data_IF_132667630440
#
_entry.id   IF_132667630440
#
_cell.length_a   1.000
_cell.length_b   1.000
_cell.length_c   1.000
_cell.angle_alpha   90.00
_cell.angle_beta   90.00
_cell.angle_gamma   90.00
#
_symmetry.space_group_name_H-M   'P 1'
#
loop_
_entity.id
_entity.type
_entity.pdbx_description
1 polymer ?
#
# COMPACT_ATOMS: atom_id res chain seq x y z
N UNK A 1 17.34 -8.19 9.04
CA UNK A 1 16.82 -6.76 8.12
C UNK A 1 15.53 -6.04 9.15
N UNK A 2 15.78 -5.09 10.02
CA UNK A 2 15.00 -4.58 10.96
C UNK A 2 13.54 -4.01 10.36
N UNK A 3 12.79 -3.34 10.80
CA UNK A 3 11.79 -2.67 10.81
C UNK A 3 11.44 -1.66 9.71
N UNK A 4 11.27 -1.82 8.21
CA UNK A 4 11.14 -1.15 7.51
C UNK A 4 10.32 0.27 7.06
N UNK A 5 8.90 0.14 7.87
CA UNK A 5 7.40 0.88 7.03
C UNK A 5 7.49 1.53 8.30
N UNK A 6 8.60 1.90 9.16
CA UNK A 6 7.94 3.07 9.76
C UNK A 6 9.16 5.01 9.24
N UNK A 7 10.33 4.39 8.36
CA UNK A 7 10.93 5.20 7.73
C UNK A 7 10.48 5.60 6.60
N UNK A 8 9.33 5.65 6.06
CA UNK A 8 8.80 6.31 4.85
C UNK A 8 8.98 7.99 4.60
N UNK A 9 8.79 8.68 6.04
CA UNK A 9 8.44 9.90 5.80
C UNK A 9 9.37 10.46 7.08
N UNK A 10 10.18 10.08 7.60
CA UNK A 10 11.60 10.48 8.86
C UNK A 10 13.09 10.75 8.32
N UNK A 11 13.00 10.57 7.19
CA UNK A 11 14.18 11.72 7.06
C UNK A 11 14.50 13.20 6.69
N UNK A 12 14.77 13.68 8.18
CA UNK A 12 15.35 14.60 8.41
C UNK A 12 14.64 15.11 10.18
N UNK A 13 15.55 14.41 11.13
CA UNK A 13 15.68 15.15 12.52
C UNK A 13 16.99 15.53 12.89
N UNK A 14 17.51 16.33 13.24
CA UNK A 14 18.85 16.85 13.56
C UNK A 14 18.98 16.56 14.83
N UNK A 15 19.98 15.70 15.33
CA UNK A 15 20.16 15.58 16.57
C UNK A 15 20.68 16.58 17.36
N UNK A 16 19.99 17.41 18.25
CA UNK A 16 20.09 18.42 19.16
C UNK A 16 20.73 17.67 20.54
N UNK A 17 21.28 17.62 20.75
CA UNK A 17 21.93 16.91 22.27
C UNK A 17 21.63 17.98 23.33
N UNK A 18 20.33 18.02 24.07
CA UNK A 18 20.79 18.76 25.71
C UNK A 18 20.46 17.95 26.48
N UNK A 19 21.59 18.69 27.67
CA UNK A 19 21.78 17.80 28.90
C UNK A 19 20.50 18.04 30.20
N UNK A 20 20.18 16.78 30.57
CA UNK A 20 18.94 17.08 31.49
C UNK A 20 19.04 17.91 32.95
N UNK A 21 18.60 18.99 33.31
CA UNK A 21 18.21 18.90 34.58
C UNK A 21 17.48 19.96 34.61
N UNK A 22 16.45 19.14 35.46
CA UNK A 22 14.99 19.94 36.63
C UNK A 22 13.50 19.67 36.29
N UNK A 23 13.29 19.54 37.80
CA UNK A 23 11.70 19.24 38.01
C UNK A 23 10.46 18.78 36.85
N UNK A 24 10.09 17.68 37.33
CA UNK A 24 8.79 17.68 36.94
C UNK A 24 7.33 18.62 37.16
N UNK A 25 7.26 18.54 36.15
CA UNK A 25 5.56 18.96 36.00
C UNK A 25 4.99 18.07 34.83
N UNK A 26 4.11 17.35 35.75
CA UNK A 26 3.04 16.35 35.13
C UNK A 26 2.13 17.18 34.19
N UNK A 27 2.37 17.53 32.86
CA UNK A 27 1.84 17.80 31.84
C UNK A 27 0.57 16.02 31.39
N UNK A 28 -0.13 16.57 31.97
CA UNK A 28 -1.42 16.06 31.84
C UNK A 28 -1.34 16.34 30.22
N UNK A 29 -1.27 15.57 29.40
CA UNK A 29 -1.29 15.58 28.16
C UNK A 29 -2.65 14.81 28.31
N UNK A 30 -3.58 16.40 27.89
CA UNK A 30 -4.93 16.40 27.69
C UNK A 30 -5.22 15.30 26.40
N UNK A 31 -5.21 13.78 26.33
CA UNK A 31 -6.43 13.82 25.22
C UNK A 31 -7.22 14.13 25.27
N UNK A 32 -7.08 15.27 24.36
CA UNK A 32 -7.82 15.99 23.91
C UNK A 32 -9.14 15.45 22.95
N UNK A 33 -10.07 14.71 23.30
CA UNK A 33 -11.45 14.11 22.69
C UNK A 33 -11.17 14.22 21.20
N UNK A 34 -10.70 12.83 20.39
CA UNK A 34 -10.98 13.33 19.17
C UNK A 34 -12.65 12.83 18.48
N UNK A 35 -12.54 14.04 17.80
CA UNK A 35 -13.74 14.60 17.56
C UNK A 35 -14.00 12.79 16.20
N UNK A 36 -15.26 12.27 16.39
CA UNK A 36 -15.73 10.83 15.87
C UNK A 36 -16.11 11.12 14.47
N UNK A 37 -16.32 12.41 14.06
CA UNK A 37 -16.03 13.07 12.50
C UNK A 37 -15.37 12.65 11.96
N UNK A 38 -13.63 12.55 12.77
CA UNK A 38 -12.35 12.19 12.26
C UNK A 38 -12.27 11.08 11.60
N UNK A 39 -13.24 10.01 12.06
CA UNK A 39 -12.82 8.30 11.90
C UNK A 39 -13.72 7.99 10.57
N UNK A 40 -12.96 6.97 9.90
CA UNK A 40 -13.71 6.73 8.55
C UNK A 40 -14.88 6.26 9.15
N UNK A 41 -15.89 6.34 7.47
CA UNK A 41 -17.27 6.06 7.65
C UNK A 41 -17.23 4.88 6.49
N UNK A 42 -18.68 4.08 6.77
CA UNK A 42 -19.25 3.50 5.37
C UNK A 42 -18.58 4.11 3.81
N UNK A 43 -18.98 5.56 3.53
CA UNK A 43 -18.26 6.10 2.24
C UNK A 43 -16.78 5.78 2.40
N UNK A 44 -15.92 5.95 2.93
CA UNK A 44 -14.54 5.52 3.36
C UNK A 44 -13.95 4.07 2.88
N UNK A 45 -14.70 3.17 3.38
CA UNK A 45 -14.30 2.02 2.91
C UNK A 45 -14.29 1.63 1.36
N UNK A 46 -15.40 1.97 1.09
CA UNK A 46 -16.18 1.87 -0.51
C UNK A 46 -15.13 2.17 -0.95
N UNK A 47 -14.80 3.36 -1.03
CA UNK A 47 -13.83 3.93 -1.85
C UNK A 47 -12.78 3.56 -1.50
N UNK A 48 -11.83 2.75 -0.50
CA UNK A 48 -10.91 2.40 -0.25
C UNK A 48 -11.00 0.99 -0.72
N UNK A 49 -12.03 0.17 -0.86
CA UNK A 49 -12.24 -1.10 -1.45
C UNK A 49 -12.09 -0.98 -2.66
N UNK A 50 -12.57 -0.16 -3.67
CA UNK A 50 -12.18 0.34 -5.16
C UNK A 50 -10.78 0.43 -5.25
N UNK A 51 -10.07 0.70 -4.55
CA UNK A 51 -8.36 0.69 -4.56
C UNK A 51 -7.96 -0.48 -4.29
N UNK A 52 -8.29 -1.47 -2.96
CA UNK A 52 -7.47 -2.64 -2.94
C UNK A 52 -8.00 -3.62 -3.47
N UNK A 53 -9.36 -3.65 -4.68
CA UNK A 53 -10.00 -4.61 -5.27
C UNK A 53 -9.00 -3.63 -6.89
N UNK A 54 -8.14 -2.76 -7.15
CA UNK A 54 -7.32 -2.24 -8.38
C UNK A 54 -6.46 -3.64 -8.76
N UNK A 55 -6.37 -4.24 -9.78
CA UNK A 55 -5.44 -5.28 -10.38
C UNK A 55 -3.98 -4.68 -10.65
N UNK A 56 -3.68 -3.18 -10.83
CA UNK A 56 -2.22 -3.44 -11.37
C UNK A 56 -1.64 -2.81 -9.82
N UNK A 57 -2.59 -2.43 -8.87
CA UNK A 57 -2.02 -1.53 -7.82
C UNK A 57 -1.98 -2.77 -7.10
N UNK A 58 -2.51 -3.63 -6.53
CA UNK A 58 -2.60 -5.24 -5.95
C UNK A 58 -1.68 -4.89 -4.46
N UNK A 59 -2.53 -4.00 -3.97
CA UNK A 59 -1.51 -3.93 -2.48
C UNK A 59 -1.24 -4.39 -1.71
N UNK A 60 0.14 -4.65 -1.41
CA UNK A 60 0.68 -5.14 -0.57
C UNK A 60 -0.48 -4.73 1.21
N UNK A 61 0.16 -4.13 1.24
CA UNK A 61 -0.66 -2.90 2.59
C UNK A 61 -1.36 -2.30 2.37
N UNK A 62 -3.04 -2.67 3.09
CA UNK A 62 -4.46 -1.99 2.93
C UNK A 62 -4.60 -1.30 4.40
N UNK A 63 -5.50 -0.20 4.42
CA UNK A 63 -6.37 0.36 5.38
C UNK A 63 -7.20 1.27 5.14
N UNK A 64 -8.14 1.49 5.67
CA UNK A 64 -8.97 2.90 6.12
C UNK A 64 -8.31 4.04 6.14
N UNK A 65 -8.83 4.84 5.80
CA UNK A 65 -8.56 6.39 6.35
C UNK A 65 -8.33 6.98 7.64
N UNK A 66 -7.86 7.27 8.22
CA UNK A 66 -7.22 7.26 9.25
C UNK A 66 -7.15 8.60 10.21
N UNK A 67 -7.76 9.02 11.18
CA UNK A 67 -7.35 10.47 11.89
C UNK A 67 -6.25 10.58 12.32
N UNK A 68 -5.87 12.06 12.31
CA UNK A 68 -4.68 12.22 12.39
C UNK A 68 -4.15 13.19 13.82
N UNK A 69 -3.17 13.39 14.55
CA UNK A 69 -3.04 14.48 15.73
C UNK A 69 -3.49 15.77 14.76
N UNK A 70 -4.89 16.33 15.54
CA UNK A 70 -5.44 17.34 15.40
C UNK A 70 -6.87 17.24 14.63
N UNK A 71 -7.45 18.36 13.59
CA UNK A 71 -8.17 17.81 13.08
C UNK A 71 -7.51 17.38 11.27
N UNK A 72 -6.45 16.39 11.05
CA UNK A 72 -5.88 16.39 9.63
C UNK A 72 -6.34 14.94 10.04
N UNK A 73 -6.16 14.37 8.62
CA UNK A 73 -6.75 13.06 8.38
C UNK A 73 -5.80 12.07 7.23
N UNK A 74 -5.34 11.33 7.56
CA UNK A 74 -4.49 10.23 6.97
C UNK A 74 -5.24 9.14 5.71
N UNK A 75 -5.14 9.99 4.66
CA UNK A 75 -5.81 8.95 3.24
C UNK A 75 -4.94 7.98 2.37
N UNK A 76 -4.08 7.64 2.57
CA UNK A 76 -3.51 6.51 2.48
C UNK A 76 -4.09 5.32 2.73
N UNK A 77 -4.88 4.63 1.68
CA UNK A 77 -5.62 3.51 2.12
C UNK A 77 -4.84 2.03 1.57
N UNK A 78 -3.72 2.65 0.63
CA UNK A 78 -3.17 1.21 0.06
C UNK A 78 -1.50 1.27 -0.20
N UNK A 79 -1.06 0.50 -0.17
CA UNK A 79 0.74 0.29 -0.21
C UNK A 79 0.70 -0.79 -0.80
N UNK A 80 1.93 -0.94 -1.68
CA UNK A 80 2.97 -2.04 -2.49
C UNK A 80 4.26 -1.54 -2.29
N UNK A 81 5.30 -2.09 -2.35
CA UNK A 81 6.81 -1.95 -2.46
C UNK A 81 7.04 -3.35 -2.89
N UNK A 82 8.55 -2.78 -3.38
CA UNK A 82 9.12 -4.13 -3.75
C UNK A 82 10.85 -3.41 -4.30
N UNK A 83 11.74 -3.90 -4.56
CA UNK A 83 13.28 -4.39 -4.86
C UNK A 83 13.37 -4.36 -6.00
N UNK A 84 13.96 -3.69 -7.20
CA UNK A 84 14.49 -4.22 -8.53
C UNK A 84 15.68 -4.05 -9.34
N UNK A 85 16.29 -4.88 -9.87
CA UNK A 85 17.81 -4.26 -10.59
C UNK A 85 17.28 -3.01 -11.78
N UNK A 86 16.20 -3.11 -12.21
CA UNK A 86 15.89 -1.90 -13.11
C UNK A 86 16.18 -0.45 -12.46
N UNK A 87 16.98 0.10 -13.23
CA UNK A 87 17.47 1.83 -12.99
C UNK A 87 15.62 2.08 -12.38
N UNK A 88 16.08 3.40 -11.39
CA UNK A 88 14.72 4.46 -10.90
C UNK A 88 13.69 4.69 -11.71
N UNK A 89 14.59 4.62 -13.34
CA UNK A 89 13.70 5.60 -14.49
C UNK A 89 13.07 4.17 -14.94
N UNK A 90 13.33 3.16 -15.23
CA UNK A 90 12.81 2.17 -16.07
C UNK A 90 11.97 1.58 -15.33
N UNK A 91 12.27 1.24 -13.75
CA UNK A 91 11.19 0.87 -13.16
C UNK A 91 9.51 1.79 -12.78
N UNK A 92 9.56 2.94 -13.07
CA UNK A 92 8.75 4.33 -12.64
C UNK A 92 7.84 3.91 -14.12
N UNK A 93 9.00 4.18 -14.93
CA UNK A 93 7.96 3.91 -16.72
C UNK A 93 7.39 2.69 -16.81
N UNK A 94 7.72 1.50 -16.23
CA UNK A 94 6.92 0.07 -16.34
C UNK A 94 5.95 0.47 -15.75
N UNK A 95 5.74 0.83 -14.37
CA UNK A 95 4.86 1.17 -13.66
C UNK A 95 3.71 1.96 -13.96
N UNK A 96 4.21 3.13 -14.88
CA UNK A 96 3.38 3.97 -15.26
C UNK A 96 3.28 3.47 -16.35
N UNK A 97 3.51 2.70 -17.32
CA UNK A 97 2.65 1.99 -18.30
C UNK A 97 1.70 1.03 -17.98
N UNK A 98 1.78 0.02 -17.36
CA UNK A 98 0.80 -0.82 -16.26
C UNK A 98 -0.17 0.26 -15.84
N UNK A 99 -0.14 1.06 -15.20
CA UNK A 99 -1.61 2.06 -14.66
C UNK A 99 -2.05 2.11 -15.59
N UNK A 100 -1.49 2.99 -17.04
CA UNK A 100 -2.04 3.36 -18.16
C UNK A 100 -2.96 2.35 -18.56
N UNK A 101 -2.43 0.79 -18.62
CA UNK A 101 -3.01 -0.07 -19.40
C UNK A 101 -3.96 -0.50 -18.35
N UNK A 102 -4.14 -0.11 -17.12
CA UNK A 102 -5.52 -0.62 -16.23
C UNK A 102 -6.25 0.68 -16.19
N UNK A 103 -6.31 1.84 -17.20
CA UNK A 103 -7.07 3.13 -17.36
C UNK A 103 -6.66 4.03 -15.80
N UNK A 104 -5.75 4.04 -15.32
CA UNK A 104 -5.52 5.02 -14.90
C UNK A 104 -4.43 6.69 -15.77
N UNK A 105 -4.62 7.54 -15.42
CA UNK A 105 -4.18 8.63 -15.97
C UNK A 105 -2.99 9.57 -15.19
N UNK A 106 -1.38 9.59 -16.02
CA UNK A 106 -0.45 10.35 -15.62
C UNK A 106 -0.87 11.44 -15.23
N UNK A 107 -0.64 12.25 -14.51
CA UNK A 107 -0.70 13.62 -14.37
C UNK A 107 0.06 14.09 -14.03
N UNK A 108 1.40 13.76 -13.06
CA UNK A 108 2.34 14.35 -13.10
C UNK A 108 4.13 13.54 -12.85
N UNK A 109 5.16 13.62 -13.61
CA UNK A 109 5.97 13.16 -13.28
C UNK A 109 7.35 14.46 -12.64
N UNK A 110 7.71 13.84 -11.85
CA UNK A 110 9.32 14.77 -10.92
C UNK A 110 10.23 13.48 -11.38
N UNK A 111 11.94 13.66 -11.93
CA UNK A 111 12.93 13.51 -12.00
C UNK A 111 13.96 14.28 -11.07
N UNK A 112 14.26 14.10 -10.44
CA UNK A 112 15.28 14.48 -9.97
C UNK A 112 16.69 14.17 -10.89
N UNK A 113 17.72 15.00 -11.18
CA UNK A 113 18.84 14.82 -11.83
C UNK A 113 19.54 13.83 -10.91
N UNK A 114 20.46 13.17 -11.75
CA UNK A 114 21.48 12.27 -11.10
C UNK A 114 22.63 13.40 -10.47
N UNK A 115 23.30 13.10 -9.49
CA UNK A 115 24.33 13.72 -8.62
C UNK A 115 25.52 13.08 -8.67
N UNK A 116 26.74 13.71 -8.61
CA UNK A 116 27.86 13.37 -8.53
C UNK A 116 27.88 11.96 -7.23
N UNK A 117 26.96 12.04 -6.23
CA UNK A 117 26.69 11.27 -4.83
C UNK A 117 25.39 10.21 -4.98
N UNK A 118 24.48 10.43 -5.48
CA UNK A 118 23.43 9.85 -5.70
C UNK A 118 22.59 9.84 -6.94
N UNK A 119 22.37 8.62 -6.91
CA UNK A 119 21.12 8.88 -8.35
C UNK A 119 20.13 9.56 -7.75
N UNK A 120 19.38 9.85 -8.93
CA UNK A 120 18.58 10.67 -8.66
C UNK A 120 16.84 9.62 -8.27
N UNK A 121 15.90 10.37 -7.49
CA UNK A 121 14.52 10.26 -6.84
C UNK A 121 13.19 10.20 -8.37
N UNK A 122 13.01 9.50 -8.67
CA UNK A 122 11.53 9.64 -9.70
C UNK A 122 10.36 9.37 -9.08
N UNK A 123 9.58 10.69 -8.92
CA UNK A 123 7.88 10.64 -8.36
C UNK A 123 7.22 10.36 -9.69
N UNK A 124 6.45 9.42 -9.51
CA UNK A 124 4.79 9.45 -10.85
C UNK A 124 3.72 10.21 -10.40
N UNK A 125 2.92 10.46 -10.59
CA UNK A 125 1.63 10.84 -9.84
C UNK A 125 0.34 10.43 -10.89
N UNK A 126 -0.81 9.37 -10.35
CA UNK A 126 -1.39 8.96 -11.47
C UNK A 126 -2.98 8.91 -10.81
N UNK A 127 -3.66 9.26 -11.33
CA UNK A 127 -5.07 9.74 -10.85
C UNK A 127 -6.10 8.84 -11.67
N UNK A 128 -7.23 8.09 -11.02
CA UNK A 128 -8.34 7.63 -11.77
C UNK A 128 -10.10 8.17 -10.71
N UNK A 129 -10.77 8.51 -11.73
CA UNK A 129 -12.35 8.90 -11.60
C UNK A 129 -11.96 10.77 -11.69
N UNK A 130 -13.61 11.17 -11.32
CA UNK A 130 -13.56 12.46 -11.98
C UNK A 130 -14.76 13.27 -10.67
N UNK A 131 -15.06 12.41 -10.02
CA UNK A 131 -15.59 13.13 -8.25
C UNK A 131 -15.16 12.85 -7.22
N UNK A 132 -15.53 13.07 -6.16
CA UNK A 132 -15.16 13.28 -4.56
C UNK A 132 -15.18 11.45 -4.64
N UNK A 133 -16.37 10.77 -5.32
CA UNK A 133 -16.76 9.54 -4.63
C UNK A 133 -15.91 8.37 -5.60
N UNK A 134 -15.69 8.26 -6.55
CA UNK A 134 -14.95 7.76 -7.75
C UNK A 134 -13.44 7.92 -7.58
N UNK A 135 -12.97 9.52 -6.84
CA UNK A 135 -11.29 9.75 -7.68
C UNK A 135 -10.58 9.61 -6.41
N UNK A 136 -9.60 8.80 -6.94
CA UNK A 136 -8.29 8.13 -6.98
C UNK A 136 -7.27 8.58 -6.86
N UNK A 137 -6.33 8.62 -6.62
CA UNK A 137 -4.53 8.89 -6.33
C UNK A 137 -3.66 8.16 -6.26
N UNK A 138 -2.49 7.60 -6.86
CA UNK A 138 -1.58 6.91 -6.54
C UNK A 138 -0.02 7.97 -6.65
N UNK A 139 0.82 8.06 -5.51
CA UNK A 139 1.94 8.27 -6.09
C UNK A 139 2.69 6.80 -6.28
N UNK A 140 3.57 6.79 -7.15
CA UNK A 140 5.06 5.88 -7.58
C UNK A 140 5.73 6.26 -6.88
N UNK A 141 7.09 5.78 -6.72
CA UNK A 141 7.86 6.25 -6.10
C UNK A 141 9.43 5.32 -6.60
N UNK A 142 10.09 5.84 -7.05
CA UNK A 142 11.66 4.59 -6.77
C UNK A 142 12.82 5.25 -6.30
N UNK A 143 13.21 5.31 -5.50
CA UNK A 143 14.75 5.13 -4.99
C UNK A 143 15.71 4.72 -4.99
N UNK A 144 16.92 5.42 -5.46
CA UNK A 144 18.27 5.20 -5.78
C UNK A 144 19.23 3.76 -4.82
N UNK A 145 19.43 3.01 -4.86
CA UNK A 145 19.99 2.30 -3.76
C UNK A 145 21.05 3.45 -2.79
N UNK A 146 20.56 3.07 -1.92
CA UNK A 146 21.71 4.11 -0.68
C UNK A 146 23.23 3.97 -1.10
N UNK A 147 23.81 5.26 -0.76
CA UNK A 147 25.28 5.29 -1.77
C UNK A 147 26.20 4.55 -0.53
N UNK A 148 26.10 4.48 0.09
CA UNK A 148 27.20 3.50 1.53
C UNK A 148 26.95 1.91 0.64
N UNK A 149 25.45 1.72 -0.12
CA UNK A 149 26.44 0.06 -0.45
C UNK A 149 26.08 -0.16 -1.81
N UNK A 150 26.38 0.76 -2.27
CA UNK A 150 26.47 1.26 -4.28
C UNK A 150 26.81 0.52 -5.21
N UNK A 151 27.50 -0.76 -4.86
CA UNK A 151 27.87 -1.79 -5.61
C UNK A 151 26.78 -2.82 -5.81
N UNK A 152 25.65 -2.64 -6.38
CA UNK A 152 25.04 -4.19 -6.97
C UNK A 152 23.44 -4.41 -6.38
N UNK A 153 23.48 -3.10 -5.57
CA UNK A 153 21.57 -3.14 -4.17
C UNK A 153 20.64 -2.83 -5.26
N UNK A 154 19.48 -3.23 -5.49
CA UNK A 154 18.50 -3.46 -6.31
C UNK A 154 17.92 -1.80 -6.03
N UNK A 155 17.10 -1.04 -6.62
CA UNK A 155 16.26 0.23 -6.53
C UNK A 155 15.32 -0.36 -5.93
N UNK A 156 14.67 0.38 -4.96
CA UNK A 156 13.04 0.03 -4.31
C UNK A 156 12.54 0.95 -4.92
N UNK A 157 11.19 0.35 -5.15
CA UNK A 157 9.73 1.01 -5.66
C UNK A 157 8.99 0.98 -4.98
N UNK A 158 8.17 1.96 -4.66
CA UNK A 158 7.26 2.10 -3.45
C UNK A 158 5.63 2.96 -3.98
N UNK A 159 4.61 2.63 -4.26
CA UNK A 159 3.74 2.90 -4.57
C UNK A 159 2.53 3.27 -3.70
N UNK A 160 1.57 3.96 -3.52
CA UNK A 160 0.86 4.41 -2.25
C UNK A 160 -0.33 5.26 -2.92
N UNK A 161 -1.48 4.82 -2.40
CA UNK A 161 -2.82 5.21 -3.28
C UNK A 161 -3.71 5.87 -2.07
N UNK A 162 -4.52 6.80 -2.83
CA UNK A 162 -4.95 7.42 -1.21
C UNK A 162 -6.17 8.12 -2.30
N UNK A 163 -7.66 8.15 -0.98
CA UNK A 163 -8.82 7.93 -1.30
C UNK A 163 -9.02 9.47 -0.97
N UNK A 164 -10.58 10.41 -1.17
CA UNK A 164 -11.10 10.89 -0.46
C UNK A 164 -11.83 10.60 0.73
N UNK A 165 -11.57 10.93 1.68
CA UNK A 165 -12.23 11.45 3.44
C UNK A 165 -13.50 11.68 3.11
N UNK A 166 -14.76 11.10 3.79
CA UNK A 166 -15.86 11.91 3.89
C UNK A 166 -16.22 13.13 4.18
N UNK A 167 -15.14 13.49 4.30
CA UNK A 167 -15.22 15.24 4.69
C UNK A 167 -14.68 16.17 3.79
N UNK A 168 -14.27 15.55 2.82
CA UNK A 168 -13.45 16.29 1.82
C UNK A 168 -14.56 16.51 0.55
N UNK A 169 -15.19 17.64 0.32
CA UNK A 169 -15.90 18.02 -0.45
C UNK A 169 -15.20 18.62 -1.79
N UNK A 170 -13.54 18.35 -2.10
CA UNK A 170 -13.17 18.21 -3.15
C UNK A 170 -12.06 17.48 -3.29
N UNK A 171 -12.25 16.40 -4.78
CA UNK A 171 -10.82 15.74 -4.08
C UNK A 171 -11.12 14.87 -5.67
N UNK A 172 -10.03 14.81 -6.49
CA UNK A 172 -8.85 15.08 -5.91
C UNK A 172 -8.48 16.73 -6.06
N UNK A 173 -7.39 17.10 -5.50
CA UNK A 173 -7.92 18.93 -5.78
C UNK A 173 -7.66 19.39 -7.29
N UNK A 174 -8.52 19.66 -7.88
CA UNK A 174 -9.06 20.24 -9.23
C UNK A 174 -8.42 19.65 -10.72
N UNK A 175 -8.98 19.08 -11.27
CA UNK A 175 -8.60 19.24 -12.73
C UNK A 175 -7.04 18.87 -13.11
N UNK A 176 -6.22 18.20 -12.35
CA UNK A 176 -4.83 17.70 -13.09
C UNK A 176 -5.15 16.84 -14.40
N UNK A 177 -4.57 17.99 -15.70
CA UNK A 177 -4.47 17.62 -16.63
C UNK A 177 -3.64 16.38 -17.11
N UNK A 178 -4.05 15.19 -17.61
CA UNK A 178 -3.43 14.39 -17.87
C UNK A 178 -2.25 14.47 -18.68
N UNK A 179 -1.23 13.94 -18.65
CA UNK A 179 0.10 14.11 -19.06
C UNK A 179 0.18 13.08 -20.25
N UNK A 180 1.27 12.84 -21.48
CA UNK A 180 1.78 11.80 -22.07
C UNK A 180 2.83 11.16 -21.57
N UNK A 181 2.93 10.33 -21.58
CA UNK A 181 3.90 9.06 -21.36
C UNK A 181 5.54 9.81 -21.78
N UNK A 182 5.08 9.90 -23.57
CA UNK A 182 6.02 10.52 -23.95
C UNK A 182 6.91 11.99 -23.79
N UNK A 183 5.61 12.77 -23.04
CA UNK A 183 5.97 14.02 -22.67
C UNK A 183 7.02 14.32 -21.78
N UNK A 184 6.86 13.29 -20.87
CA UNK A 184 7.75 13.21 -19.58
C UNK A 184 9.26 12.97 -19.41
N UNK A 185 9.54 13.14 -18.47
CA UNK A 185 11.38 12.51 -18.12
C UNK A 185 11.38 11.16 -18.24
N UNK A 186 10.06 10.52 -18.16
CA UNK A 186 10.18 9.06 -17.52
C UNK A 186 11.03 8.20 -18.92
N UNK A 187 10.66 8.74 -20.53
CA UNK A 187 11.08 8.06 -21.78
C UNK A 187 12.21 9.40 -22.14
N UNK A 188 12.44 10.78 -21.65
CA UNK A 188 13.37 11.42 -22.64
C UNK A 188 14.78 11.79 -21.59
N UNK A 189 15.88 11.07 -22.17
CA UNK A 189 17.01 11.82 -21.24
C UNK A 189 17.85 12.97 -21.65
N UNK A 190 16.80 13.84 -22.35
CA UNK A 190 16.71 15.07 -22.58
C UNK A 190 15.79 15.97 -21.35
N UNK A 191 16.51 16.76 -20.32
CA UNK A 191 15.25 17.20 -19.02
C UNK A 191 14.85 18.38 -20.35
N UNK A 192 13.22 18.16 -20.53
CA UNK A 192 12.95 18.89 -21.03
C UNK A 192 13.18 20.57 -20.98
N UNK A 193 13.22 21.87 -21.68
CA UNK A 193 13.61 22.47 -21.08
C UNK A 193 12.82 23.52 -20.23
N UNK A 194 13.34 23.53 -18.59
CA UNK A 194 12.15 23.76 -17.46
C UNK A 194 11.25 24.70 -18.10
N UNK A 195 9.82 24.23 -17.90
CA UNK A 195 8.99 25.16 -18.07
C UNK A 195 8.73 26.42 -17.48
N UNK A 196 8.37 27.26 -18.06
CA UNK A 196 8.82 28.82 -17.61
C UNK A 196 7.71 28.40 -16.04
N UNK A 197 8.23 29.13 -14.90
CA UNK A 197 7.88 28.66 -13.52
C UNK A 197 6.63 28.04 -13.41
N UNK A 198 6.45 26.96 -13.47
CA UNK A 198 4.97 26.21 -13.33
C UNK A 198 4.76 27.22 -12.13
N UNK A 199 3.03 27.62 -12.18
CA UNK A 199 2.65 28.06 -11.28
C UNK A 199 2.44 27.21 -10.13
N UNK A 200 2.90 28.07 -8.62
CA UNK A 200 3.40 27.12 -7.70
C UNK A 200 2.76 25.77 -7.36
N UNK A 201 4.18 25.02 -7.33
CA UNK A 201 3.80 23.43 -6.93
C UNK A 201 2.81 24.05 -5.67
N UNK A 202 1.63 23.48 -5.14
CA UNK A 202 1.51 22.96 -4.15
C UNK A 202 2.78 22.34 -3.26
N UNK A 203 3.26 22.72 -2.59
CA UNK A 203 4.41 22.01 -1.98
C UNK A 203 3.68 21.40 -1.04
N UNK A 204 2.51 21.89 -0.81
CA UNK A 204 0.94 20.86 -0.62
C UNK A 204 0.98 19.40 -1.42
N UNK A 205 1.81 18.45 -0.72
CA UNK A 205 1.79 17.02 -0.51
C UNK A 205 0.29 16.89 -0.45
N UNK A 206 -0.57 16.28 -1.02
CA UNK A 206 -1.74 16.02 -1.16
C UNK A 206 -2.30 16.07 1.24
N UNK A 207 -1.56 15.55 1.94
CA UNK A 207 -1.14 15.82 2.90
C UNK A 207 -1.46 17.46 3.59
N UNK A 208 -1.44 18.65 2.52
CA UNK A 208 -1.81 19.87 3.09
C UNK A 208 -3.35 19.67 3.21
N UNK A 209 -3.92 19.94 4.66
CA UNK A 209 -4.99 19.62 5.24
C UNK A 209 -5.38 20.93 4.23
N UNK A 210 -7.02 21.58 3.27
CA UNK A 210 -7.03 22.98 3.31
C UNK A 210 -7.36 23.07 4.87
N UNK A 211 -6.92 24.55 5.18
CA UNK A 211 -7.74 24.96 6.35
C UNK A 211 -8.71 25.22 6.59
N UNK A 212 -8.96 23.74 7.42
CA UNK A 212 -10.68 23.49 7.96
C UNK A 212 -10.68 25.27 8.87
N UNK A 213 -11.15 25.85 8.55
CA UNK A 213 -11.94 26.61 9.79
C UNK A 213 -12.79 26.08 9.86
N UNK A 214 -12.74 25.31 11.04
CA UNK A 214 -13.72 24.35 12.36
C UNK A 214 -14.85 25.65 11.84
N UNK A 215 -16.20 24.94 10.66
CA UNK A 215 -16.96 25.42 10.78
C UNK A 215 -17.61 25.18 12.82
N UNK A 216 -17.92 26.55 13.03
CA UNK A 216 -18.49 26.60 14.09
C UNK A 216 -19.67 25.70 14.44
N UNK A 217 -19.87 24.24 14.11
CA UNK A 217 -20.53 23.64 14.35
C UNK A 217 -21.45 23.60 16.28
N UNK A 218 -22.86 23.31 16.72
CA UNK A 218 -22.85 23.86 17.85
C UNK A 218 -22.49 22.24 18.69
N UNK A 219 -21.86 22.51 19.77
CA UNK A 219 -21.76 21.43 20.15
C UNK A 219 -22.29 20.10 20.54
N UNK A 220 -23.01 20.02 19.36
CA UNK A 220 -23.49 18.22 19.51
C UNK A 220 -22.17 17.38 19.69
N UNK A 221 -22.35 16.31 20.46
CA UNK A 221 -21.71 15.09 21.06
C UNK A 221 -21.89 14.32 19.66
N UNK A 222 -20.63 14.07 18.66
CA UNK A 222 -20.69 12.72 17.76
C UNK A 222 -20.54 11.80 18.50
N UNK A 223 -21.50 10.47 17.89
CA UNK A 223 -21.45 9.57 18.59
C UNK A 223 -20.14 9.10 18.82
N UNK A 224 -19.50 8.32 19.53
CA UNK A 224 -18.19 7.08 19.97
C UNK A 224 -18.57 6.82 18.27
N UNK A 225 -16.88 6.13 17.30
CA UNK A 225 -17.30 5.64 16.59
C UNK A 225 -16.94 4.07 17.00
N UNK A 226 -17.98 3.28 16.49
CA UNK A 226 -18.22 2.04 16.91
C UNK A 226 -17.60 1.12 15.91
N UNK A 227 -16.96 -0.25 16.72
CA UNK A 227 -16.75 -1.45 15.51
C UNK A 227 -18.03 -1.92 14.97
N UNK A 228 -18.03 -2.14 13.86
CA UNK A 228 -18.86 -2.87 12.57
C UNK A 228 -19.20 -3.94 13.41
N UNK A 229 -19.95 -3.76 14.45
CA UNK A 229 -19.86 -5.94 15.07
C UNK A 229 -18.96 -6.05 15.84
N UNK A 230 -18.44 -7.17 17.07
CA UNK A 230 -17.68 -7.57 17.98
C UNK A 230 -15.98 -7.41 17.04
N UNK A 231 -15.18 -6.68 17.08
CA UNK A 231 -14.09 -6.77 16.81
C UNK A 231 -13.47 -7.71 16.33
N UNK A 232 -13.17 -9.12 17.84
CA UNK A 232 -12.91 -9.70 17.68
C UNK A 232 -13.84 -10.97 18.28
N UNK A 233 -14.99 -11.48 16.79
CA UNK A 233 -15.09 -12.68 17.42
C UNK A 233 -14.33 -14.01 17.65
N UNK A 234 -14.51 -14.88 18.01
CA UNK A 234 -13.80 -16.40 18.64
C UNK A 234 -14.24 -16.90 16.93
N UNK A 235 -14.35 -16.36 16.23
CA UNK A 235 -14.11 -16.90 14.96
C UNK A 235 -12.34 -16.31 14.16
N UNK A 236 -11.82 -15.03 14.80
CA UNK A 236 -10.58 -14.71 14.23
C UNK A 236 -9.42 -15.55 14.86
N UNK A 237 -9.99 -15.42 16.39
CA UNK A 237 -8.86 -16.49 17.03
C UNK A 237 -8.65 -18.22 16.51
N UNK A 238 -9.66 -18.37 16.61
CA UNK A 238 -9.80 -19.81 15.33
C UNK A 238 -9.68 -19.97 14.40
N UNK A 239 -9.63 -19.06 13.60
CA UNK A 239 -8.77 -18.56 11.72
C UNK A 239 -7.69 -18.72 12.09
N UNK A 240 -6.98 -17.53 12.88
CA UNK A 240 -5.15 -18.06 13.09
C UNK A 240 -5.18 -19.16 13.80
N UNK A 241 -5.56 -20.00 14.70
CA UNK A 241 -5.06 -21.23 15.46
C UNK A 241 -5.27 -22.32 14.09
N UNK A 242 -6.28 -22.08 13.03
CA UNK A 242 -6.14 -23.25 11.95
C UNK A 242 -5.32 -22.65 10.84
N UNK A 243 -5.06 -21.39 11.01
CA UNK A 243 -3.57 -21.15 10.09
C UNK A 243 -2.56 -21.43 10.34
N UNK A 244 -2.15 -21.13 12.18
CA UNK A 244 -1.00 -21.97 12.54
C UNK A 244 -0.68 -23.52 12.18
N UNK A 245 -1.38 -24.89 12.21
CA UNK A 245 -1.22 -25.64 11.84
C UNK A 245 -1.20 -26.09 10.60
N UNK A 246 -1.69 -24.91 9.42
CA UNK A 246 -1.03 -25.08 7.84
C UNK A 246 -0.19 -25.33 7.52
N UNK A 247 0.34 -26.74 7.50
CA UNK A 247 1.47 -26.92 6.82
C UNK A 247 2.06 -26.11 5.60
N UNK A 248 1.43 -25.80 4.53
CA UNK A 248 1.73 -25.19 3.01
C UNK A 248 2.31 -23.90 3.85
N UNK A 249 1.95 -23.17 4.65
CA UNK A 249 2.49 -21.68 5.32
C UNK A 249 3.91 -21.54 5.90
N UNK A 250 3.58 -23.17 6.98
CA UNK A 250 4.96 -23.96 7.60
C UNK A 250 6.07 -23.69 6.39
N UNK A 251 5.68 -24.76 5.50
CA UNK A 251 6.57 -24.72 4.74
C UNK A 251 7.21 -24.00 3.89
N UNK A 252 6.48 -22.53 3.67
CA UNK A 252 7.24 -21.18 3.18
C UNK A 252 7.63 -20.38 4.63
N UNK A 253 7.82 -20.74 5.51
CA UNK A 253 8.53 -20.09 7.07
C UNK A 253 7.57 -19.74 6.95
N UNK A 254 6.09 -19.13 6.67
CA UNK A 254 5.22 -17.97 7.13
C UNK A 254 4.71 -18.18 8.40
N UNK A 255 5.49 -17.39 9.70
CA UNK A 255 5.38 -16.86 11.07
C UNK A 255 4.00 -16.10 10.79
N UNK A 256 3.14 -16.44 11.83
CA UNK A 256 1.63 -15.52 12.40
C UNK A 256 1.52 -14.62 13.47
N UNK A 257 1.74 -14.25 13.67
CA UNK A 257 1.92 -13.39 14.86
C UNK A 257 0.29 -13.18 15.49
N UNK A 258 0.42 -13.57 17.24
CA UNK A 258 -0.53 -13.03 17.84
C UNK A 258 -1.54 -11.52 17.43
N UNK A 259 -2.71 -11.72 17.51
CA UNK A 259 -3.80 -10.49 17.41
C UNK A 259 -3.01 -9.81 18.83
N UNK A 260 -2.81 -8.59 18.78
CA UNK A 260 -2.16 -8.00 20.02
C UNK A 260 -3.31 -7.66 20.74
N UNK A 261 -3.19 -6.85 21.56
CA UNK A 261 -4.62 -6.78 23.14
C UNK A 261 -4.74 -5.47 22.79
N UNK A 262 -6.16 -5.28 22.01
CA UNK A 262 -6.90 -3.40 21.25
C UNK A 262 -6.28 -2.31 22.38
N UNK A 263 -6.29 -2.74 23.89
CA UNK A 263 -5.77 -1.66 24.65
C UNK A 263 -4.83 -0.75 24.66
N UNK A 264 -4.01 -1.62 23.95
CA UNK A 264 -2.36 -1.01 24.03
C UNK A 264 -2.39 0.02 23.46
N UNK A 265 -2.95 -0.28 21.37
CA UNK A 265 -2.90 0.37 20.12
C UNK A 265 -4.14 0.67 19.79
N UNK A 266 -5.28 0.82 20.20
CA UNK A 266 -6.42 0.62 19.60
C UNK A 266 -6.57 -0.59 18.69
N UNK A 267 -7.81 -0.94 18.28
CA UNK A 267 -8.02 -2.62 17.79
C UNK A 267 -7.67 -2.42 16.33
N UNK A 268 -6.77 -2.62 16.24
CA UNK A 268 -6.26 -2.91 14.66
C UNK A 268 -6.51 -4.40 14.46
N UNK A 269 -6.87 -4.68 13.61
CA UNK A 269 -7.00 -6.05 12.93
C UNK A 269 -5.86 -6.04 12.01
N UNK A 270 -4.84 -6.69 12.67
CA UNK A 270 -2.98 -6.68 12.34
C UNK A 270 -3.69 -8.24 12.06
N UNK A 271 -3.52 -8.62 10.67
CA UNK A 271 -3.39 -9.71 10.09
C UNK A 271 -1.80 -9.50 9.61
N UNK A 272 -0.54 -9.89 10.32
CA UNK A 272 0.80 -9.06 10.66
C UNK A 272 1.35 -10.25 9.05
N UNK A 273 1.84 -9.24 8.62
CA UNK A 273 2.73 -10.09 7.40
C UNK A 273 4.01 -10.35 8.25
N UNK A 274 4.80 -11.97 7.80
CA UNK A 274 6.22 -12.03 8.58
C UNK A 274 7.37 -11.08 8.54
N UNK A 275 7.70 -10.70 9.63
CA UNK A 275 8.67 -9.54 9.68
C UNK A 275 9.60 -9.10 8.53
N UNK A 276 10.07 -10.55 7.87
CA UNK A 276 10.73 -10.82 7.16
C UNK A 276 10.33 -11.46 5.74
N UNK A 277 10.69 -11.08 4.43
CA UNK A 277 10.40 -11.61 3.43
C UNK A 277 11.08 -13.52 3.64
N UNK A 278 10.05 -14.11 3.47
CA UNK A 278 10.73 -15.59 3.53
C UNK A 278 10.64 -16.00 2.17
N UNK A 279 12.27 -15.95 1.82
CA UNK A 279 13.28 -16.34 1.17
C UNK A 279 12.90 -18.20 0.28
N UNK A 280 11.61 -18.79 -0.33
CA UNK A 280 11.67 -19.99 -0.49
C UNK A 280 12.43 -19.47 -1.75
N UNK A 281 13.50 -20.85 -2.36
CA UNK A 281 14.44 -20.96 -3.10
C UNK A 281 13.68 -21.04 -4.41
N UNK A 282 12.15 -21.08 -4.82
CA UNK A 282 11.54 -22.05 -5.47
C UNK A 282 11.10 -20.86 -6.34
N UNK A 283 10.34 -21.33 -7.66
CA UNK A 283 9.82 -20.38 -8.32
C UNK A 283 8.33 -20.27 -7.78
N UNK A 284 7.87 -18.78 -8.76
CA UNK A 284 6.21 -18.82 -8.04
C UNK A 284 5.55 -19.53 -8.62
N UNK A 285 5.86 -20.30 -9.88
CA UNK A 285 5.27 -21.09 -10.60
C UNK A 285 4.87 -22.15 -9.78
N UNK A 286 6.00 -22.81 -9.39
CA UNK A 286 6.33 -24.09 -8.40
C UNK A 286 5.62 -23.98 -7.06
N UNK A 287 5.45 -22.96 -6.50
CA UNK A 287 5.08 -22.69 -5.09
C UNK A 287 3.69 -22.25 -5.22
N UNK A 288 3.28 -21.64 -5.96
CA UNK A 288 1.66 -21.83 -6.34
C UNK A 288 0.95 -22.83 -6.78
N UNK A 289 1.86 -23.75 -7.59
CA UNK A 289 1.33 -25.04 -8.08
C UNK A 289 1.16 -25.58 -6.45
N UNK A 290 2.00 -25.75 -5.92
CA UNK A 290 2.30 -26.46 -4.40
C UNK A 290 1.51 -25.83 -3.27
N UNK A 291 0.91 -25.09 -3.39
CA UNK A 291 0.15 -24.68 -2.60
C UNK A 291 -1.56 -24.67 -2.55
N UNK A 292 -1.59 -24.58 -4.13
CA UNK A 292 -2.66 -24.94 -4.77
C UNK A 292 -2.92 -26.90 -4.41
N UNK A 293 -2.05 -27.56 -4.33
CA UNK A 293 -2.43 -28.86 -4.18
C UNK A 293 -2.36 -29.43 -3.00
N UNK A 294 -2.18 -28.30 -2.24
CA UNK A 294 -2.84 -28.40 -0.35
C UNK A 294 -3.76 -27.61 0.02
N UNK A 295 -4.73 -27.42 -0.83
CA UNK A 295 -5.71 -26.60 -0.76
C UNK A 295 -5.83 -24.99 -1.22
N UNK A 296 -5.48 -24.36 -0.99
CA UNK A 296 -5.65 -23.07 -1.71
C UNK A 296 -5.92 -22.67 -2.76
N UNK A 297 -6.81 -21.47 -3.07
CA UNK A 297 -7.15 -21.79 -4.30
C UNK A 297 -6.97 -20.05 -4.83
N UNK A 298 -6.04 -20.26 -6.30
CA UNK A 298 -5.82 -19.17 -7.05
C UNK A 298 -6.82 -18.43 -7.19
N UNK A 299 -6.65 -16.98 -6.78
CA UNK A 299 -7.58 -16.25 -7.33
C UNK A 299 -7.15 -14.85 -8.05
N UNK A 300 -6.22 -14.85 -8.22
CA UNK A 300 -5.35 -13.44 -8.71
C UNK A 300 -3.77 -13.92 -8.74
N UNK A 301 -3.81 -13.36 -10.02
CA UNK A 301 -2.27 -13.15 -11.01
C UNK A 301 -2.05 -11.95 -11.28
N UNK A 302 -0.59 -11.40 -11.62
CA UNK A 302 -0.66 -10.00 -11.70
C UNK A 302 1.30 -9.83 -12.93
N UNK A 303 1.37 -10.11 -13.88
CA UNK A 303 2.62 -9.54 -14.55
C UNK A 303 2.28 -8.07 -14.75
N UNK A 304 3.26 -7.55 -14.12
CA UNK A 304 3.36 -5.93 -14.80
C UNK A 304 4.34 -5.67 -15.72
N UNK A 305 5.66 -6.53 -15.93
CA UNK A 305 6.13 -6.27 -16.64
C UNK A 305 7.82 -6.77 -16.53
N UNK A 306 8.75 -6.22 -17.55
CA UNK A 306 10.14 -6.27 -16.69
C UNK A 306 10.40 -5.17 -16.00
N UNK A 307 11.20 -6.11 -14.66
CA UNK A 307 12.14 -5.46 -13.82
C UNK A 307 10.61 -5.57 -13.08
N UNK A 308 9.29 -5.66 -12.63
CA UNK A 308 8.21 -5.54 -11.87
C UNK A 308 7.76 -6.97 -10.86
N UNK A 309 7.75 -6.78 -9.80
CA UNK A 309 7.42 -8.39 -9.27
C UNK A 309 5.94 -9.17 -10.13
N UNK A 310 5.86 -10.13 -10.28
CA UNK A 310 5.07 -11.05 -10.57
C UNK A 310 4.36 -11.15 -9.37
N UNK A 311 3.07 -11.14 -9.50
CA UNK A 311 2.10 -11.77 -7.81
C UNK A 311 1.12 -12.68 -7.92
N UNK A 312 0.72 -13.35 -7.11
CA UNK A 312 -0.41 -13.87 -7.14
C UNK A 312 -1.03 -13.95 -5.86
N UNK A 313 -1.95 -14.63 -5.43
CA UNK A 313 -2.84 -14.22 -4.53
C UNK A 313 -3.91 -15.83 -4.49
N UNK A 314 -3.70 -16.41 -3.35
CA UNK A 314 -4.34 -17.51 -2.98
C UNK A 314 -5.58 -16.91 -1.98
N UNK A 315 -6.62 -17.49 -1.72
CA UNK A 315 -7.31 -17.98 -0.63
C UNK A 315 -7.47 -19.46 0.12
N UNK A 316 -7.87 -19.13 0.92
CA UNK A 316 -8.04 -20.20 1.83
C UNK A 316 -9.53 -20.47 2.69
N UNK A 317 -10.13 -20.94 3.50
CA UNK A 317 -11.63 -20.74 4.43
C UNK A 317 -10.65 -20.78 5.08
N UNK A 318 -10.66 -20.56 6.35
CA UNK A 318 -10.42 -20.36 7.91
C UNK A 318 -11.39 -20.09 8.92
N UNK A 319 -12.44 -20.99 9.30
CA UNK A 319 -13.48 -21.33 9.71
C UNK A 319 -14.28 -20.37 8.85
N UNK A 320 -15.00 -19.41 9.98
CA UNK A 320 -16.19 -18.44 9.47
C UNK A 320 -15.26 -17.41 8.52
N UNK A 321 -14.10 -17.29 8.28
CA UNK A 321 -13.20 -16.27 7.88
C UNK A 321 -12.38 -16.94 6.45
N UNK A 322 -12.32 -15.71 5.19
CA UNK A 322 -10.58 -16.14 4.32
C UNK A 322 -9.64 -15.79 4.60
N UNK A 323 -8.50 -16.85 4.36
CA UNK A 323 -6.97 -16.05 4.51
C UNK A 323 -6.58 -16.15 3.12
N UNK A 324 -6.37 -15.16 2.80
CA UNK A 324 -5.61 -14.59 1.85
C UNK A 324 -4.00 -14.62 2.00
N UNK A 325 -3.58 -15.10 0.92
CA UNK A 325 -1.80 -15.42 0.75
C UNK A 325 -1.56 -14.75 -0.35
N UNK A 326 -0.71 -13.53 -0.38
CA UNK A 326 0.05 -12.63 -1.41
C UNK A 326 1.23 -13.53 -1.73
N UNK A 327 1.83 -13.91 -2.53
CA UNK A 327 3.12 -14.09 -3.58
C UNK A 327 3.65 -12.99 -4.09
N UNK A 328 4.79 -12.72 -4.17
CA UNK A 328 5.51 -11.59 -4.92
C UNK A 328 6.88 -11.93 -5.10
N UNK A 329 7.53 -12.45 -6.72
CA UNK A 329 8.20 -12.85 -7.20
C UNK A 329 8.95 -11.96 -7.92
N UNK A 330 10.17 -11.24 -7.68
CA UNK A 330 10.99 -10.37 -8.26
C UNK A 330 12.12 -11.28 -9.07
N UNK A 331 12.55 -10.64 -10.15
CA UNK A 331 13.73 -11.54 -11.06
C UNK A 331 14.96 -10.99 -10.50
N UNK A 332 15.27 -11.83 -9.95
CA UNK A 332 16.91 -11.81 -9.36
C UNK A 332 18.14 -11.92 -10.43
N UNK A 333 19.00 -10.75 -10.38
CA UNK A 333 19.79 -10.24 -11.41
C UNK A 333 21.15 -11.73 -10.84
N UNK A 334 21.03 -12.76 -9.88
CA UNK A 334 22.62 -13.95 -10.11
C UNK A 334 21.94 -14.58 -9.43
N UNK A 335 20.76 -15.41 -9.67
CA UNK A 335 20.52 -16.69 -8.40
C UNK A 335 19.04 -16.91 -8.75
N UNK A 336 18.50 -17.45 -7.75
CA UNK A 336 17.09 -17.74 -7.28
C UNK A 336 16.88 -16.59 -7.12
N UNK A 337 15.32 -16.42 -7.80
CA UNK A 337 14.19 -15.39 -7.30
C UNK A 337 13.34 -15.77 -6.49
N UNK A 338 13.92 -15.16 -5.24
CA UNK A 338 13.24 -15.52 -3.98
C UNK A 338 11.52 -14.85 -3.94
N UNK A 339 10.59 -15.60 -3.22
CA UNK A 339 9.01 -15.35 -3.30
C UNK A 339 8.85 -15.16 -2.05
N UNK A 340 8.58 -13.87 -1.71
CA UNK A 340 7.91 -12.89 -0.72
C UNK A 340 6.24 -13.95 -0.71
N UNK A 341 5.83 -14.00 0.42
CA UNK A 341 4.91 -14.12 1.31
C UNK A 341 3.95 -13.53 2.09
N UNK A 342 3.15 -12.91 2.17
CA UNK A 342 2.37 -12.39 3.38
C UNK A 342 0.93 -13.10 3.01
N UNK A 343 0.44 -13.30 4.31
CA UNK A 343 -0.83 -13.96 5.06
C UNK A 343 -1.77 -12.78 5.58
N UNK A 344 -3.39 -12.95 5.03
CA UNK A 344 -4.47 -11.46 5.67
C UNK A 344 -5.34 -13.04 5.95
N UNK A 345 -6.12 -12.39 7.35
CA UNK A 345 -7.10 -13.17 7.34
C UNK A 345 -8.25 -11.84 6.93
N UNK A 346 -9.17 -12.21 6.17
CA UNK A 346 -10.63 -11.34 6.25
C UNK A 346 -11.11 -10.85 7.12
N UNK A 347 -11.40 -9.55 7.44
CA UNK A 347 -12.59 -9.11 8.01
C UNK A 347 -14.06 -9.08 6.91
N UNK A 348 -14.84 -10.12 7.77
CA UNK A 348 -16.20 -10.20 6.97
C UNK A 348 -16.61 -8.90 6.53
N UNK A 349 -17.74 -8.69 5.48
CA UNK A 349 -17.34 -7.53 4.86
C UNK A 349 -16.58 -6.35 4.15
N UNK A 350 -15.90 -6.53 4.02
CA UNK A 350 -14.78 -5.58 4.27
C UNK A 350 -13.57 -5.63 3.20
N UNK A 351 -13.73 -7.10 3.31
CA UNK A 351 -12.96 -7.59 1.74
C UNK A 351 -13.35 -7.05 0.52
N UNK A 352 -12.45 -6.65 -0.67
CA UNK A 352 -12.98 -6.70 -1.73
C UNK A 352 -13.83 -7.91 -2.11
N UNK A 353 -14.95 -7.86 -3.31
CA UNK A 353 -15.76 -9.06 -3.64
C UNK A 353 -15.03 -10.29 -3.52
N UNK A 354 -15.80 -11.40 -3.47
CA UNK A 354 -14.80 -12.62 -3.53
C UNK A 354 -14.28 -13.32 -4.39
N UNK A 355 -13.33 -13.22 -5.13
CA UNK A 355 -13.28 -13.60 -6.15
C UNK A 355 -13.19 -14.53 -6.43
N UNK A 356 -13.09 -15.39 -7.68
CA UNK A 356 -13.08 -16.49 -8.51
C UNK A 356 -11.89 -17.17 -8.83
N UNK A 357 -12.07 -18.14 -8.47
CA UNK A 357 -10.81 -19.05 -8.43
C UNK A 357 -10.20 -18.82 -9.94
N UNK A 358 -9.19 -18.94 -10.45
CA UNK A 358 -8.22 -18.86 -11.66
C UNK A 358 -7.39 -19.99 -11.61
N UNK A 359 -7.28 -20.41 -12.81
CA UNK A 359 -6.64 -22.08 -13.17
C UNK A 359 -5.16 -21.62 -14.38
N UNK A 360 -5.20 -20.39 -14.94
CA UNK A 360 -3.84 -20.18 -15.78
C UNK A 360 -3.16 -18.65 -14.93
N UNK A 361 -2.35 -18.51 -14.43
CA UNK A 361 -1.74 -17.69 -14.37
C UNK A 361 -0.33 -16.88 -15.16
N UNK A 362 -0.95 -15.76 -15.28
CA UNK A 362 0.04 -14.98 -16.63
C UNK A 362 1.38 -15.16 -16.50
N UNK A 363 2.25 -15.66 -15.27
CA UNK A 363 3.31 -15.95 -15.42
C UNK A 363 3.89 -17.26 -15.62
N UNK A 364 2.77 -17.94 -15.68
CA UNK A 364 2.73 -19.58 -16.62
C UNK A 364 3.38 -19.40 -17.93
N UNK A 365 2.84 -18.03 -18.87
CA UNK A 365 2.76 -17.95 -20.24
C UNK A 365 4.60 -18.42 -20.75
N UNK A 366 4.59 -19.21 -21.86
CA UNK A 366 5.97 -19.45 -22.57
C UNK A 366 6.79 -18.50 -22.35
N UNK A 367 6.66 -17.34 -22.96
CA UNK A 367 6.95 -15.73 -23.62
C UNK A 367 6.82 -14.85 -22.30
N UNK A 368 8.44 -14.16 -22.14
CA UNK A 368 7.80 -13.18 -21.01
C UNK A 368 7.41 -11.92 -21.21
N UNK A 369 6.04 -11.54 -20.23
CA UNK A 369 5.48 -10.41 -20.21
C UNK A 369 6.05 -9.55 -20.31
N UNK A 370 5.93 -8.62 -21.70
CA UNK A 370 6.58 -7.60 -21.53
C UNK A 370 5.35 -6.42 -21.72
N UNK A 371 4.26 -6.32 -21.10
CA UNK A 371 2.79 -5.71 -20.84
C UNK A 371 2.29 -6.57 -19.34
N UNK A 372 1.10 -5.26 -19.00
CA UNK A 372 0.85 -5.68 -17.75
C UNK A 372 -0.22 -6.53 -18.49
N UNK A 373 -0.31 -7.41 -17.56
CA UNK A 373 -1.36 -8.77 -17.70
C UNK A 373 -1.85 -9.01 -16.30
N UNK A 374 -3.17 -9.24 -16.35
CA UNK A 374 -3.50 -9.78 -15.34
C UNK A 374 -4.71 -11.10 -15.05
N UNK A 375 -5.12 -11.96 -14.09
CA UNK A 375 -6.32 -12.72 -14.31
C UNK A 375 -6.86 -12.41 -12.71
N UNK A 376 -8.29 -12.37 -12.80
CA UNK A 376 -8.69 -12.35 -11.61
C UNK A 376 -8.65 -10.84 -10.82
N UNK A 377 -9.40 -10.77 -9.27
CA UNK A 377 -9.25 -9.21 -8.98
C UNK A 377 -8.62 -9.55 -7.56
N UNK A 378 -7.57 -8.76 -7.02
CA UNK A 378 -7.15 -8.47 -5.71
C UNK A 378 -8.01 -8.67 -4.88
N UNK A 379 -8.00 -9.93 -3.26
CA UNK A 379 -9.04 -10.06 -2.35
C UNK A 379 -8.69 -9.45 -1.37
N UNK A 380 -7.36 -9.25 -0.62
CA UNK A 380 -6.95 -8.66 0.23
C UNK A 380 -7.80 -7.36 0.88
N UNK A 381 -8.11 -8.07 1.62
CA UNK A 381 -9.12 -6.81 2.38
C UNK A 381 -8.10 -5.64 3.63
N UNK A 382 -8.51 -5.17 4.74
CA UNK A 382 -8.24 -4.19 5.08
C UNK A 382 -6.46 -4.81 6.14
N UNK A 383 -5.37 -4.41 6.32
CA UNK A 383 -4.62 -5.30 6.72
C UNK A 383 -4.42 -4.21 8.06
N UNK A 384 -4.81 -3.39 8.12
CA UNK A 384 -4.95 -1.96 9.39
C UNK A 384 -6.53 -1.90 9.41
N UNK A 385 -7.44 -1.35 10.23
CA UNK A 385 -8.51 -0.80 10.30
C UNK A 385 -9.02 0.07 11.80
N UNK A 386 -9.80 0.76 11.98
CA UNK A 386 -10.35 1.82 13.08
C UNK A 386 -12.19 1.31 13.24
N UNK A 387 -12.08 1.48 14.30
CA UNK A 387 -14.31 1.37 14.65
C UNK A 387 -14.40 2.75 13.62
N UNK A 388 -15.56 2.45 12.76
CA UNK A 388 -15.70 3.21 11.86
C UNK A 388 -17.16 4.18 12.78
N UNK A 389 -17.18 5.43 12.10
CA UNK A 389 -18.46 6.47 12.34
C UNK A 389 -19.79 5.49 12.24
N UNK A 390 -20.65 5.64 12.41
CA UNK A 390 -21.92 5.35 12.26
C UNK A 390 -22.85 6.47 11.42
#
# INVERSE_FOLDING_TARGET
MTTWQADFMSARRLTTTIALGGLGIGLLSGCVPRDGRTFPNATDVTRAQQVWGDPWLAPGDTQTVEPKAGSDVRRDVARRGYLTAASTRSAVATEVRAALASGWNLVGVECEPDTQESAGTITAELTRGSTVDDGRYVVVQAFPPLPEAAAGRPTQVGLAAYVAHHLDTSWPASERQAIGLEGSCLLSTALPPLPSPSPTQPSESPSASPSWARPDLPGEQVPEPEWPGDPFPDDLRDAMENLRDDTALGALGVTLQDVGDPEDSGPHISVQSPEKPITAPTDLTQTVASLTSQGWTLTYAGCIGPGAPNLAELSRPAGKRTAVLRLSQVPATAGASPVEAKVVVSTPGYSPAAPAAISEPCFAEAAPQTTFSHRGVPSLGPTRMLPLQR
#
